data_IF_958682904994
#
_entry.id   IF_958682904994
#
_cell.length_a   1.000
_cell.length_b   1.000
_cell.length_c   1.000
_cell.angle_alpha   90.00
_cell.angle_beta   90.00
_cell.angle_gamma   90.00
#
_symmetry.space_group_name_H-M   'P 1'
#
loop_
_entity.id
_entity.type
_entity.pdbx_description
1 polymer ?
#
# COMPACT_ATOMS: atom_id res chain seq x y z
N UNK A 1 -18.40 -10.85 -5.38
CA UNK A 1 -16.87 -11.61 -5.62
C UNK A 1 -18.00 -12.60 -6.73
N UNK A 2 -17.88 -12.51 -8.15
CA UNK A 2 -17.86 -13.86 -9.56
C UNK A 2 -16.72 -14.56 -9.67
N UNK A 3 -15.38 -14.02 -9.21
CA UNK A 3 -14.23 -14.66 -10.11
C UNK A 3 -13.85 -15.27 -8.83
N UNK A 4 -13.02 -16.62 -9.06
CA UNK A 4 -13.24 -17.67 -7.95
C UNK A 4 -11.85 -17.79 -7.23
N UNK A 5 -10.81 -17.22 -8.58
CA UNK A 5 -9.31 -17.07 -8.48
C UNK A 5 -9.06 -16.06 -8.01
N UNK A 6 -9.60 -14.62 -8.08
CA UNK A 6 -9.48 -13.27 -7.39
C UNK A 6 -9.99 -13.84 -5.44
N UNK A 7 -11.24 -14.10 -5.49
CA UNK A 7 -11.89 -14.91 -4.26
C UNK A 7 -11.03 -15.38 -3.53
N UNK A 8 -9.86 -16.60 -4.01
CA UNK A 8 -8.90 -17.23 -3.72
C UNK A 8 -7.73 -16.43 -3.11
N UNK A 9 -7.49 -15.67 -3.96
CA UNK A 9 -5.96 -14.71 -4.17
C UNK A 9 -6.30 -13.75 -2.29
N UNK A 10 -7.69 -13.54 -2.40
CA UNK A 10 -7.95 -12.24 -1.18
C UNK A 10 -8.07 -13.08 0.04
N UNK A 11 -8.84 -14.49 0.47
CA UNK A 11 -8.67 -15.40 1.19
C UNK A 11 -7.19 -15.75 1.69
N UNK A 12 -6.39 -16.01 0.75
CA UNK A 12 -4.94 -16.27 1.17
C UNK A 12 -4.21 -14.69 1.82
N UNK A 13 -4.80 -13.90 0.68
CA UNK A 13 -3.92 -12.39 1.19
C UNK A 13 -4.02 -12.54 2.82
N UNK A 14 -5.63 -12.47 3.31
CA UNK A 14 -5.88 -12.15 4.61
C UNK A 14 -5.50 -13.41 5.84
N UNK A 15 -4.89 -15.00 5.05
CA UNK A 15 -5.06 -15.69 5.91
C UNK A 15 -3.35 -16.55 5.96
N UNK A 16 -2.74 -16.46 5.28
CA UNK A 16 -1.31 -16.24 5.07
C UNK A 16 0.08 -15.33 5.22
N UNK A 17 -0.01 -14.14 5.64
CA UNK A 17 0.32 -12.66 5.74
C UNK A 17 0.62 -13.17 8.07
N UNK A 18 1.29 -14.12 8.08
CA UNK A 18 1.37 -13.77 9.34
C UNK A 18 2.12 -13.01 9.53
N UNK A 19 1.58 -12.47 10.93
CA UNK A 19 2.54 -11.18 11.42
C UNK A 19 2.52 -9.44 10.56
N UNK A 20 1.84 -10.03 9.01
CA UNK A 20 1.77 -8.42 8.39
C UNK A 20 0.62 -8.06 9.10
N UNK A 21 -0.08 -8.57 8.90
CA UNK A 21 -1.94 -8.13 9.68
C UNK A 21 -1.68 -7.35 11.19
N UNK A 22 -0.86 -7.01 11.71
CA UNK A 22 -0.28 -6.43 12.97
C UNK A 22 -0.56 -4.81 12.59
N UNK A 23 0.65 -4.68 11.37
CA UNK A 23 0.70 -3.33 11.13
C UNK A 23 0.17 -3.27 9.62
N UNK A 24 -0.70 -1.75 9.79
CA UNK A 24 -1.32 -1.64 8.30
C UNK A 24 -0.17 -1.25 7.27
N UNK A 25 1.00 -0.93 7.66
CA UNK A 25 1.56 -0.36 6.66
C UNK A 25 2.54 -1.46 6.32
N UNK A 26 2.93 -2.23 7.16
CA UNK A 26 3.65 -3.78 6.56
C UNK A 26 2.86 -4.47 6.04
N UNK A 27 1.31 -4.57 6.26
CA UNK A 27 0.19 -5.94 5.10
C UNK A 27 0.09 -4.71 3.87
N UNK A 28 0.15 -3.42 3.84
CA UNK A 28 -0.04 -3.35 2.43
C UNK A 28 1.28 -3.77 1.73
N UNK A 29 2.75 -3.81 2.38
CA UNK A 29 3.72 -4.00 1.62
C UNK A 29 3.53 -5.42 1.22
N UNK A 30 3.40 -6.23 1.82
CA UNK A 30 3.56 -7.38 1.94
C UNK A 30 2.22 -8.15 0.58
N UNK A 31 1.39 -7.17 1.24
CA UNK A 31 -0.19 -7.36 -0.08
C UNK A 31 0.25 -7.63 -1.49
N UNK A 32 1.29 -5.96 -1.66
CA UNK A 32 1.89 -5.45 -2.61
C UNK A 32 2.80 -6.48 -2.98
N UNK A 33 3.32 -7.16 -2.59
CA UNK A 33 4.28 -7.85 -2.93
C UNK A 33 3.25 -9.32 -3.40
N UNK A 34 2.70 -9.69 -3.09
CA UNK A 34 1.95 -10.89 -3.35
C UNK A 34 1.40 -10.95 -4.20
N UNK A 35 0.42 -9.59 -5.09
CA UNK A 35 -0.10 -9.09 -6.09
C UNK A 35 0.66 -8.81 -7.33
N UNK A 36 1.71 -8.59 -6.92
CA UNK A 36 3.45 -8.45 -8.12
C UNK A 36 3.86 -9.87 -8.66
N UNK A 37 3.60 -11.04 -7.77
CA UNK A 37 4.44 -12.41 -7.20
C UNK A 37 3.52 -13.25 -8.34
N UNK A 38 2.10 -12.78 -7.90
CA UNK A 38 1.25 -13.58 -8.23
C UNK A 38 0.36 -13.52 -9.04
N UNK A 39 -0.33 -11.99 -9.45
CA UNK A 39 -1.40 -11.29 -10.47
C UNK A 39 -0.71 -10.62 -11.53
N UNK A 40 0.75 -10.18 -11.06
CA UNK A 40 1.86 -9.10 -12.25
C UNK A 40 0.81 -7.96 -12.67
N UNK A 41 0.05 -7.25 -12.28
CA UNK A 41 -0.84 -6.55 -12.47
C UNK A 41 -0.11 -5.37 -13.16
N UNK A 42 -0.84 -5.02 -14.31
CA UNK A 42 -0.16 -3.41 -15.36
C UNK A 42 0.03 -2.41 -13.69
N UNK A 43 -1.32 -2.18 -13.09
CA UNK A 43 -1.35 -1.11 -12.28
C UNK A 43 -1.54 -1.39 -11.51
N UNK A 44 -1.24 -1.28 -10.30
CA UNK A 44 -0.75 -1.30 -8.57
C UNK A 44 -1.39 -0.13 -7.83
N UNK A 45 -2.33 -0.13 -7.25
CA UNK A 45 -2.48 1.09 -5.87
C UNK A 45 -2.43 0.22 -4.89
N UNK A 46 -1.61 1.25 -3.94
CA UNK A 46 -1.06 0.80 -2.41
C UNK A 46 -1.73 1.59 -1.57
N UNK A 47 -2.88 1.43 -0.99
CA UNK A 47 -3.35 2.62 0.05
C UNK A 47 -2.52 2.12 1.05
N UNK A 48 -1.87 3.39 2.03
CA UNK A 48 -1.41 3.04 3.11
C UNK A 48 -2.14 4.19 4.47
N UNK A 49 -2.58 3.78 5.80
CA UNK A 49 -3.30 4.25 6.66
C UNK A 49 -2.64 4.11 7.84
N UNK A 50 -2.41 4.90 8.81
CA UNK A 50 -1.77 5.10 10.26
C UNK A 50 -1.77 3.33 10.59
N UNK A 51 -0.76 3.59 10.91
CA UNK A 51 -0.47 2.20 12.31
C UNK A 51 -0.66 2.25 13.28
N UNK A 52 -0.89 1.57 14.24
CA UNK A 52 -0.93 1.74 15.94
C UNK A 52 0.37 2.10 16.56
N UNK A 53 0.47 2.82 17.42
CA UNK A 53 1.57 3.50 18.32
C UNK A 53 2.31 1.71 18.91
N UNK A 54 3.25 1.36 18.28
CA UNK A 54 3.98 0.07 19.36
C UNK A 54 3.50 0.49 20.91
N UNK A 55 3.32 -0.84 21.65
CA UNK A 55 2.93 -0.77 22.93
C UNK A 55 4.13 -1.73 23.47
N UNK A 56 4.42 -1.74 24.66
CA UNK A 56 4.75 -3.00 25.15
C UNK A 56 3.97 -3.71 25.72
N UNK A 57 4.39 -5.22 25.68
CA UNK A 57 3.67 -5.70 26.14
C UNK A 57 2.44 -5.70 27.35
N UNK A 58 3.02 -5.42 28.43
CA UNK A 58 2.45 -4.92 29.99
C UNK A 58 1.09 -4.19 29.85
N UNK A 59 1.82 -3.02 28.93
CA UNK A 59 0.93 -2.11 28.79
C UNK A 59 -0.60 -2.43 28.31
N UNK A 60 -0.48 -3.13 27.09
CA UNK A 60 -1.81 -4.14 26.59
C UNK A 60 -2.61 -4.94 27.11
N UNK A 61 -2.13 -5.74 28.40
CA UNK A 61 -2.26 -6.52 29.08
C UNK A 61 -3.02 -6.07 30.01
N UNK A 62 -2.57 -4.65 30.82
CA UNK A 62 -3.43 -3.45 32.24
C UNK A 62 -5.13 -2.83 31.35
N UNK A 63 -4.78 -2.36 30.19
CA UNK A 63 -6.00 -1.88 29.26
C UNK A 63 -6.88 -2.88 28.97
N UNK A 64 -7.69 -2.86 29.94
CA UNK A 64 -9.22 -3.16 29.24
C UNK A 64 -9.78 -1.71 28.94
N UNK A 65 -9.73 -1.65 27.55
CA UNK A 65 -10.59 -0.30 26.70
C UNK A 65 -10.17 0.81 26.37
N UNK A 66 -8.89 0.73 26.01
CA UNK A 66 -8.61 2.31 25.34
C UNK A 66 -8.34 2.19 24.11
N UNK A 67 -8.51 2.67 23.21
CA UNK A 67 -8.49 2.52 21.66
C UNK A 67 -6.62 3.12 21.16
N UNK A 68 -5.94 1.98 20.58
CA UNK A 68 -4.62 2.21 20.87
C UNK A 68 -4.45 3.73 19.80
N UNK A 69 -3.80 4.71 20.03
CA UNK A 69 -3.19 5.78 19.67
C UNK A 69 -2.45 5.41 18.35
N UNK A 70 -2.84 5.82 16.86
CA UNK A 70 -2.08 5.92 16.05
C UNK A 70 -0.98 6.80 15.57
N UNK A 71 -0.08 6.23 14.57
CA UNK A 71 1.26 6.73 14.65
C UNK A 71 1.29 7.49 13.17
N UNK A 72 0.80 8.39 12.48
CA UNK A 72 0.87 8.84 11.33
C UNK A 72 2.22 9.37 10.69
N UNK A 73 2.98 9.72 11.63
CA UNK A 73 4.20 10.08 10.91
C UNK A 73 5.09 9.10 11.17
N UNK A 74 4.96 8.04 12.21
CA UNK A 74 6.20 7.05 11.85
C UNK A 74 5.55 6.09 10.83
N UNK A 75 3.99 5.83 10.23
CA UNK A 75 3.15 4.95 9.62
C UNK A 75 3.85 5.98 8.06
N UNK A 76 3.71 7.38 7.98
CA UNK A 76 4.57 7.79 6.45
C UNK A 76 6.05 7.17 5.94
N UNK A 77 6.91 7.44 6.97
CA UNK A 77 7.83 7.08 6.77
C UNK A 77 8.25 5.40 6.38
N UNK A 78 7.62 4.77 7.06
CA UNK A 78 6.91 3.46 6.20
C UNK A 78 6.62 3.24 5.05
N UNK A 79 5.59 3.88 5.13
CA UNK A 79 5.31 3.78 3.44
C UNK A 79 5.53 4.20 2.33
N UNK A 80 6.54 5.44 2.80
CA UNK A 80 7.69 6.12 1.73
C UNK A 80 9.00 4.81 1.45
N UNK A 81 9.47 4.10 2.24
CA UNK A 81 9.89 3.10 2.06
C UNK A 81 9.40 1.64 1.01
N UNK A 82 7.84 1.58 1.58
CA UNK A 82 7.05 0.41 1.26
C UNK A 82 6.95 0.79 -0.19
N UNK A 83 6.47 2.38 -0.82
CA UNK A 83 6.48 2.66 -2.01
C UNK A 83 7.58 2.57 -2.72
N UNK A 84 8.53 2.72 -2.31
CA UNK A 84 10.34 2.37 -3.18
C UNK A 84 10.37 0.89 -3.17
N UNK A 85 10.72 0.04 -2.40
CA UNK A 85 10.55 -1.07 -2.48
C UNK A 85 9.54 -1.84 -3.13
N UNK A 86 8.39 -1.35 -3.23
CA UNK A 86 7.10 -2.25 -4.31
C UNK A 86 6.99 -1.70 -5.58
N UNK A 87 7.88 -0.08 -5.92
CA UNK A 87 8.33 -0.09 -7.63
C UNK A 87 9.37 -0.44 -7.81
N UNK A 88 10.43 -0.62 -7.09
CA UNK A 88 11.69 -1.77 -7.79
C UNK A 88 11.00 -2.85 -8.00
N UNK A 89 10.27 -3.53 -7.07
CA UNK A 89 9.78 -5.08 -7.80
C UNK A 89 9.00 -4.83 -8.71
N UNK A 90 8.23 -3.88 -9.15
CA UNK A 90 7.57 -3.88 -9.95
C UNK A 90 7.88 -3.87 -11.00
N UNK A 91 9.29 -2.79 -11.48
CA UNK A 91 10.38 -2.86 -12.35
C UNK A 91 10.75 -4.21 -12.93
N UNK A 92 11.04 -4.90 -11.73
CA UNK A 92 11.68 -6.33 -12.10
C UNK A 92 10.74 -7.44 -13.18
N UNK A 93 9.54 -6.73 -13.27
CA UNK A 93 8.02 -8.03 -14.00
C UNK A 93 8.48 -7.59 -15.67
N UNK A 94 8.12 -8.23 -16.52
CA UNK A 94 8.13 -8.42 -17.56
C UNK A 94 6.88 -7.41 -17.81
N UNK A 95 6.20 -6.37 -18.44
CA UNK A 95 5.65 -5.50 -18.67
C UNK A 95 5.66 -3.84 -17.50
N UNK A 96 7.41 -4.00 -17.03
CA UNK A 96 7.49 -2.94 -16.32
C UNK A 96 7.50 -1.38 -16.97
N UNK A 97 7.28 -1.50 -18.71
CA UNK A 97 8.01 -0.43 -19.28
C UNK A 97 6.40 0.36 -19.59
N UNK A 98 5.18 -0.34 -19.55
CA UNK A 98 3.81 -0.43 -19.38
C UNK A 98 3.30 -0.03 -18.16
N UNK A 99 3.82 -0.09 -17.22
CA UNK A 99 3.09 -0.26 -15.98
C UNK A 99 3.03 0.48 -15.22
N UNK A 100 2.03 0.66 -14.30
CA UNK A 100 1.48 2.06 -13.59
C UNK A 100 1.68 1.71 -11.76
N UNK A 101 2.25 2.35 -11.39
CA UNK A 101 2.42 2.32 -9.35
C UNK A 101 1.93 3.94 -9.01
N UNK A 102 0.72 3.39 -8.37
CA UNK A 102 0.25 4.37 -7.54
C UNK A 102 0.08 4.04 -5.78
N UNK A 103 0.95 5.13 -5.10
CA UNK A 103 1.13 4.86 -3.44
C UNK A 103 0.28 6.40 -2.97
N UNK A 104 -0.76 6.06 -2.51
CA UNK A 104 -1.36 7.09 -1.53
C UNK A 104 -1.46 7.02 0.03
N UNK A 105 -1.04 7.55 0.54
CA UNK A 105 -0.98 7.66 2.39
C UNK A 105 -2.39 8.94 2.86
N UNK A 106 -3.45 8.10 3.49
CA UNK A 106 -4.46 8.80 3.39
C UNK A 106 -4.15 9.85 4.64
N UNK A 107 -3.82 9.78 5.44
CA UNK A 107 -4.15 10.55 6.22
C UNK A 107 -3.67 12.21 5.77
N UNK A 108 -2.52 12.32 5.39
CA UNK A 108 -2.03 13.44 4.62
C UNK A 108 -2.64 14.10 3.57
N UNK A 109 -3.67 12.89 2.77
CA UNK A 109 -3.86 13.02 1.44
C UNK A 109 -2.71 13.13 0.07
N UNK A 110 -1.59 12.57 0.64
CA UNK A 110 -0.19 12.58 -0.39
C UNK A 110 -0.28 11.01 -0.73
N UNK A 111 -0.52 11.58 -2.24
CA UNK A 111 0.36 10.51 -3.18
C UNK A 111 1.32 10.06 -4.22
N UNK A 112 2.25 9.42 -4.52
CA UNK A 112 3.43 9.20 -5.25
C UNK A 112 2.88 8.18 -6.74
N UNK A 113 2.26 8.78 -8.04
CA UNK A 113 2.44 7.84 -8.95
C UNK A 113 3.59 7.80 -9.71
N UNK A 114 4.08 6.43 -10.40
CA UNK A 114 4.77 6.46 -11.21
C UNK A 114 4.62 5.80 -12.32
N UNK A 115 5.13 5.93 -13.72
CA UNK A 115 4.08 4.93 -14.77
C UNK A 115 4.70 5.97 -16.25
N UNK A 116 4.43 4.95 -17.51
CA UNK A 116 4.78 6.29 -18.50
C UNK A 116 3.85 7.27 -19.09
N UNK A 117 2.85 7.46 -18.29
CA UNK A 117 1.93 8.29 -18.38
C UNK A 117 1.89 9.39 -17.27
N UNK A 118 2.57 9.75 -16.76
CA UNK A 118 3.39 10.41 -15.91
C UNK A 118 4.68 10.89 -15.81
N UNK A 119 4.54 12.80 -16.07
CA UNK A 119 5.47 13.58 -16.35
C UNK A 119 6.48 13.16 -14.95
N UNK A 120 7.81 12.71 -15.70
CA UNK A 120 9.02 12.62 -14.71
C UNK A 120 9.31 13.61 -13.72
N UNK A 121 9.91 13.17 -12.61
CA UNK A 121 10.02 14.49 -11.27
C UNK A 121 8.89 15.70 -11.53
N UNK A 122 7.91 15.37 -11.00
CA UNK A 122 6.89 16.39 -11.08
C UNK A 122 6.05 16.36 -9.70
N UNK A 123 5.61 17.70 -9.30
CA UNK A 123 4.77 17.58 -7.87
C UNK A 123 3.90 18.68 -8.63
N UNK A 124 2.42 18.33 -7.95
CA UNK A 124 1.82 19.09 -7.59
C UNK A 124 0.84 18.98 -6.33
N UNK A 125 0.57 20.22 -5.97
CA UNK A 125 -0.17 20.57 -4.77
C UNK A 125 -1.89 21.04 -5.01
N UNK A 126 -2.14 20.90 -5.96
CA UNK A 126 -3.62 21.14 -6.56
C UNK A 126 -4.31 19.85 -6.55
N UNK A 127 -5.39 20.47 -5.77
CA UNK A 127 -6.27 18.84 -5.45
C UNK A 127 -6.57 18.09 -6.16
N UNK A 128 -6.59 17.01 -5.75
CA UNK A 128 -7.17 15.62 -7.06
C UNK A 128 -7.69 14.71 -6.65
N UNK A 129 -8.88 13.64 -7.25
CA UNK A 129 -9.51 12.80 -6.99
C UNK A 129 -8.43 11.61 -7.70
N UNK A 130 -8.73 10.59 -6.27
CA UNK A 130 -7.76 9.20 -6.68
C UNK A 130 -8.17 8.74 -7.96
N UNK A 131 -9.12 8.61 -8.17
CA UNK A 131 -10.07 8.33 -9.70
C UNK A 131 -9.32 8.96 -10.79
N UNK A 132 -8.61 10.21 -11.26
CA UNK A 132 -8.55 10.70 -12.07
C UNK A 132 -7.13 10.61 -12.16
N UNK A 133 -5.94 10.32 -11.00
CA UNK A 133 -4.60 9.70 -10.74
C UNK A 133 -4.62 8.07 -11.17
N UNK A 134 -5.69 7.16 -11.26
CA UNK A 134 -6.26 6.02 -11.98
C UNK A 134 -6.58 6.13 -13.47
N UNK A 135 -7.42 6.74 -13.73
CA UNK A 135 -7.93 6.62 -15.20
C UNK A 135 -6.93 7.50 -16.21
N UNK A 136 -5.65 8.02 -15.45
CA UNK A 136 -4.15 8.31 -16.23
C UNK A 136 -3.24 7.68 -16.05
N UNK A 137 -3.62 6.48 -15.31
CA UNK A 137 -2.78 4.96 -14.82
C UNK A 137 -3.17 4.02 -15.99
N UNK A 138 -4.41 3.98 -16.10
CA UNK A 138 -4.66 3.02 -17.17
C UNK A 138 -4.90 3.19 -18.53
#
# INVERSE_FOLDING_TARGET
>A
GSDPVLSRFELSLLTEGSGTQVFSTTFVQWAAREALRRAQPLTLLARFTPRQQERPMSALLMEAATKPAMDPRGSLIDADMAAYYTWINQQRLPGAAQAAFVAWFEPGGEAIAVGPKFSRDSSSSDPVALSDILQKAT
#
